data_IF_842539473572
#
_entry.id   IF_842539473572
#
_cell.length_a   1.000
_cell.length_b   1.000
_cell.length_c   1.000
_cell.angle_alpha   90.00
_cell.angle_beta   90.00
_cell.angle_gamma   90.00
#
_symmetry.space_group_name_H-M   'P 1'
#
loop_
_entity.id
_entity.type
_entity.pdbx_description
1 polymer ?
#
# COMPACT_ATOMS: atom_id res chain seq x y z
N UNK A 1 2.58 5.11 6.26
CA UNK A 1 3.26 5.71 5.98
C UNK A 1 3.58 6.60 4.84
N UNK A 2 4.69 7.52 5.01
CA UNK A 2 4.55 8.49 4.45
C UNK A 2 5.39 8.86 3.64
N UNK A 3 7.35 8.41 3.84
CA UNK A 3 8.72 8.33 2.68
C UNK A 3 8.91 7.01 3.04
N UNK A 4 8.96 6.82 1.68
CA UNK A 4 9.60 5.49 1.70
C UNK A 4 11.33 5.63 0.76
N UNK A 5 12.09 5.50 1.43
CA UNK A 5 13.57 5.24 0.14
C UNK A 5 13.31 3.61 -0.49
N UNK A 6 14.89 3.77 -1.23
CA UNK A 6 14.50 2.91 -2.31
C UNK A 6 15.04 1.48 -1.92
N UNK A 7 15.58 1.23 -0.55
CA UNK A 7 15.94 0.27 -0.36
C UNK A 7 14.65 -0.82 0.19
N UNK A 8 13.72 0.23 1.40
CA UNK A 8 12.26 -0.08 1.77
C UNK A 8 11.47 -0.26 0.79
N UNK A 9 11.70 0.36 -0.44
CA UNK A 9 10.42 0.02 -1.60
C UNK A 9 10.82 -1.61 -2.37
N UNK A 10 12.42 -1.17 -2.25
CA UNK A 10 12.67 -3.16 -2.82
C UNK A 10 12.40 -4.10 -2.14
N UNK A 11 12.86 -3.85 -0.68
CA UNK A 11 11.90 -4.93 0.28
C UNK A 11 10.80 -5.40 0.14
N UNK A 12 9.89 -4.35 0.31
CA UNK A 12 8.81 -4.35 0.12
C UNK A 12 7.89 -5.13 -1.04
N UNK A 13 8.51 -4.70 -1.87
CA UNK A 13 7.76 -5.03 -3.75
C UNK A 13 8.35 -6.61 -3.50
N UNK A 14 9.46 -7.00 -3.31
CA UNK A 14 9.93 -8.41 -3.40
C UNK A 14 9.30 -8.89 -2.44
N UNK A 15 9.28 -9.14 -1.10
CA UNK A 15 8.69 -9.91 -0.36
C UNK A 15 6.94 -10.02 -0.31
N UNK A 16 6.21 -9.05 -0.67
CA UNK A 16 5.33 -8.79 -1.17
C UNK A 16 4.77 -10.36 -2.37
N UNK A 17 6.08 -10.04 -3.36
CA UNK A 17 5.69 -10.67 -4.86
C UNK A 17 6.14 -12.39 -3.97
N UNK A 18 7.28 -12.72 -3.74
CA UNK A 18 7.84 -13.64 -3.13
C UNK A 18 6.24 -14.39 -2.08
N UNK A 19 6.11 -13.93 -1.18
CA UNK A 19 5.15 -14.68 0.07
C UNK A 19 4.22 -14.91 -1.08
N UNK A 20 3.33 -13.78 -1.81
CA UNK A 20 2.20 -14.32 -2.61
C UNK A 20 2.52 -15.30 -3.61
N UNK A 21 3.78 -15.99 -4.38
CA UNK A 21 4.04 -16.64 -5.29
C UNK A 21 3.73 -15.71 -6.59
N UNK A 22 3.57 -14.18 -7.20
CA UNK A 22 3.66 -13.62 -8.25
C UNK A 22 5.19 -13.49 -9.24
N UNK A 23 5.94 -14.38 -8.61
CA UNK A 23 7.37 -13.91 -8.79
C UNK A 23 8.07 -15.15 -8.49
N UNK A 24 9.29 -15.73 -8.72
CA UNK A 24 10.06 -16.39 -8.57
C UNK A 24 11.07 -15.82 -7.53
N UNK A 25 11.57 -16.92 -6.59
CA UNK A 25 12.73 -16.01 -5.48
C UNK A 25 14.67 -15.54 -6.24
N UNK A 26 14.08 -15.93 -7.57
CA UNK A 26 15.39 -15.70 -8.30
C UNK A 26 15.26 -14.15 -8.84
N UNK A 27 13.83 -13.79 -8.99
CA UNK A 27 13.76 -12.80 -10.19
C UNK A 27 13.64 -11.57 -9.54
N UNK A 28 14.06 -10.92 -8.22
CA UNK A 28 14.65 -9.86 -7.85
C UNK A 28 16.13 -9.83 -8.40
N UNK A 29 16.63 -9.20 -8.78
CA UNK A 29 18.21 -8.25 -9.30
C UNK A 29 18.40 -7.65 -7.75
N UNK A 30 19.88 -7.96 -7.42
CA UNK A 30 20.51 -7.18 -6.35
C UNK A 30 20.42 -5.90 -6.29
N UNK A 31 19.72 -5.07 -5.13
CA UNK A 31 19.80 -3.70 -4.56
C UNK A 31 21.05 -3.64 -3.80
N UNK A 32 21.68 -2.77 -4.38
CA UNK A 32 23.11 -2.06 -3.23
C UNK A 32 22.66 -1.83 -2.05
N UNK A 33 23.54 -2.08 -1.03
CA UNK A 33 23.54 -2.05 0.49
C UNK A 33 21.95 -2.40 1.31
N UNK A 34 21.53 -3.46 0.14
CA UNK A 34 20.60 -4.65 0.72
C UNK A 34 21.21 -6.31 1.00
N UNK A 35 21.34 -6.83 1.85
CA UNK A 35 22.25 -7.53 2.06
C UNK A 35 21.18 -8.69 2.23
N UNK A 36 20.42 -9.51 1.36
CA UNK A 36 19.01 -10.10 1.35
C UNK A 36 19.47 -10.83 0.68
N UNK A 37 19.35 -12.44 1.00
CA UNK A 37 19.39 -13.91 0.23
C UNK A 37 17.53 -13.88 0.30
N UNK A 38 16.74 -14.02 -0.89
CA UNK A 38 15.80 -14.29 -1.53
C UNK A 38 15.40 -15.90 -1.60
N UNK A 39 16.28 -16.30 -2.34
CA UNK A 39 16.41 -17.83 -3.02
C UNK A 39 17.13 -18.68 -2.00
N UNK A 40 15.92 -19.39 -1.18
CA UNK A 40 17.21 -20.70 -0.15
C UNK A 40 17.05 -22.02 -0.53
N UNK A 41 16.73 -21.94 -1.65
CA UNK A 41 16.99 -23.57 -2.86
C UNK A 41 15.93 -24.21 -2.53
N UNK A 42 14.82 -23.66 -2.17
CA UNK A 42 13.40 -24.19 -1.70
C UNK A 42 12.42 -23.14 -1.49
N UNK A 43 11.66 -23.14 -2.45
CA UNK A 43 10.59 -22.65 -2.83
C UNK A 43 9.69 -22.22 -1.66
N UNK A 44 9.34 -23.08 -0.83
CA UNK A 44 8.26 -22.99 0.42
C UNK A 44 8.87 -22.33 1.51
N UNK A 45 10.49 -22.41 1.70
CA UNK A 45 11.44 -22.02 3.12
C UNK A 45 11.50 -20.34 2.45
N UNK A 46 11.78 -19.99 0.74
CA UNK A 46 11.71 -18.54 0.10
C UNK A 46 10.58 -17.68 0.45
N UNK A 47 9.08 -18.77 0.10
CA UNK A 47 8.06 -18.16 0.53
C UNK A 47 7.81 -17.59 2.09
N UNK A 48 8.23 -18.51 2.51
CA UNK A 48 8.25 -18.38 4.13
C UNK A 48 8.68 -16.96 4.79
N UNK A 49 10.21 -17.11 4.36
CA UNK A 49 10.83 -16.22 4.55
C UNK A 49 10.41 -14.70 4.12
N UNK A 50 9.93 -14.39 3.19
CA UNK A 50 9.05 -13.40 2.16
C UNK A 50 7.70 -13.03 2.88
N UNK A 51 7.28 -14.17 3.36
CA UNK A 51 5.86 -13.88 4.28
C UNK A 51 6.43 -13.40 5.68
N UNK A 52 7.56 -13.67 6.32
CA UNK A 52 7.82 -12.87 7.87
C UNK A 52 7.89 -11.51 7.20
N UNK A 53 8.62 -11.03 6.54
CA UNK A 53 8.67 -9.49 5.97
C UNK A 53 7.60 -9.31 5.71
N UNK A 54 6.74 -9.47 5.14
CA UNK A 54 5.37 -8.96 4.85
C UNK A 54 4.68 -8.59 6.24
N UNK A 55 4.42 -9.68 6.94
CA UNK A 55 3.97 -9.85 8.13
C UNK A 55 4.64 -8.28 9.25
N UNK A 56 5.88 -8.30 9.32
CA UNK A 56 7.00 -7.44 9.57
C UNK A 56 6.99 -5.70 9.40
N UNK A 57 6.56 -6.01 8.42
CA UNK A 57 6.55 -4.46 7.52
C UNK A 57 4.94 -4.09 7.68
N UNK A 58 3.59 -4.86 7.99
CA UNK A 58 2.02 -4.93 7.91
C UNK A 58 1.80 -4.36 6.46
N UNK A 59 2.15 -5.08 5.27
CA UNK A 59 1.91 -4.82 3.84
C UNK A 59 0.77 -5.30 4.00
N UNK A 60 -0.27 -4.52 3.28
CA UNK A 60 -1.54 -4.96 2.50
C UNK A 60 -1.27 -6.31 1.71
N UNK A 61 -2.29 -7.11 1.88
CA UNK A 61 -2.23 -8.18 0.93
C UNK A 61 -3.51 -8.63 0.37
N UNK A 62 -4.28 -9.23 -0.39
CA UNK A 62 -5.56 -9.61 -0.98
C UNK A 62 -6.02 -9.98 -0.16
N UNK A 63 -7.28 -9.75 0.18
CA UNK A 63 -8.18 -8.69 -1.00
C UNK A 63 -7.79 -6.96 -0.58
N UNK A 64 -7.71 -6.82 0.44
CA UNK A 64 -7.26 -5.30 0.55
C UNK A 64 -6.54 -4.79 0.00
N UNK A 65 -5.06 -5.38 -0.81
CA UNK A 65 -4.56 -4.61 -1.89
C UNK A 65 -3.82 -5.63 -2.92
N UNK A 66 -4.10 -5.59 -4.06
CA UNK A 66 -4.07 -6.71 -5.02
C UNK A 66 -2.78 -5.55 -5.93
N UNK A 67 -2.18 -4.97 -5.67
CA UNK A 67 -0.89 -4.25 -5.87
C UNK A 67 0.26 -4.42 -5.42
N UNK A 68 1.58 -5.15 -5.54
CA UNK A 68 2.72 -4.96 -4.96
C UNK A 68 3.16 -3.48 -4.56
N UNK A 69 3.86 -3.26 -3.35
CA UNK A 69 4.53 -1.64 -2.99
C UNK A 69 5.42 -1.51 -4.43
N UNK A 70 5.05 -0.17 -4.50
CA UNK A 70 5.62 0.39 -5.97
C UNK A 70 6.99 0.40 -5.49
N UNK A 71 8.22 -0.43 -6.75
CA UNK A 71 9.41 0.36 -6.20
C UNK A 71 10.11 1.46 -6.99
N UNK A 72 8.86 1.88 -8.15
CA UNK A 72 8.79 3.63 -8.02
C UNK A 72 8.16 4.30 -7.36
N UNK A 73 7.76 4.49 -6.05
CA UNK A 73 6.42 4.95 -5.52
C UNK A 73 6.36 6.56 -5.02
N UNK A 74 5.28 7.48 -5.55
CA UNK A 74 5.06 8.65 -4.72
C UNK A 74 5.32 8.78 -3.49
N UNK A 75 5.42 7.27 -2.71
CA UNK A 75 6.02 7.84 -1.32
C UNK A 75 7.93 8.09 -1.31
N UNK A 76 8.19 7.43 -2.71
CA UNK A 76 9.43 8.34 -2.53
C UNK A 76 9.80 10.06 -2.54
N UNK A 77 9.31 10.68 -3.57
CA UNK A 77 9.10 11.92 -3.54
C UNK A 77 8.12 12.33 -2.52
N UNK A 78 7.68 11.35 -1.45
CA UNK A 78 6.85 12.12 -0.23
C UNK A 78 5.74 12.77 -0.62
N UNK A 79 4.90 12.46 -2.08
CA UNK A 79 3.30 12.44 -2.44
C UNK A 79 2.38 11.87 -2.17
N UNK A 80 2.59 10.57 -1.18
CA UNK A 80 1.63 9.73 -1.18
C UNK A 80 1.62 9.68 0.51
N UNK A 81 0.31 8.80 1.05
CA UNK A 81 0.48 8.50 2.26
C UNK A 81 -0.21 7.23 2.52
N UNK A 82 -0.13 6.29 3.01
CA UNK A 82 -0.27 5.35 3.46
C UNK A 82 -1.01 5.00 5.03
N UNK A 83 -2.69 4.86 4.85
CA UNK A 83 -4.14 5.79 6.33
C UNK A 83 -4.11 4.27 6.23
N UNK A 84 -4.56 4.28 7.54
CA UNK A 84 -6.11 3.54 8.00
C UNK A 84 -6.79 4.40 8.74
N UNK A 85 -8.21 4.59 8.14
CA UNK A 85 -9.26 5.51 8.92
C UNK A 85 -10.24 4.57 9.39
N UNK A 86 -10.72 5.11 10.40
CA UNK A 86 -11.80 4.56 10.90
C UNK A 86 -12.50 5.66 12.11
N UNK A 87 -14.11 5.42 12.09
CA UNK A 87 -14.54 5.96 12.68
C UNK A 87 -15.85 5.32 13.21
N UNK A 88 -16.97 5.50 13.63
CA UNK A 88 -18.46 5.31 13.61
C UNK A 88 -19.58 5.45 13.37
N UNK A 89 -20.14 5.02 13.02
CA UNK A 89 -21.41 5.98 12.12
C UNK A 89 -21.33 6.80 10.96
N UNK A 90 -21.81 7.90 10.99
CA UNK A 90 -21.82 8.77 9.48
C UNK A 90 -21.50 9.82 10.17
N UNK A 91 -20.14 10.54 9.80
CA UNK A 91 -20.30 11.87 10.09
C UNK A 91 -20.48 12.40 8.98
N UNK A 92 -19.90 14.14 9.45
CA UNK A 92 -20.20 14.96 8.21
C UNK A 92 -18.78 15.64 7.94
N UNK A 93 -18.50 15.90 6.62
CA UNK A 93 -17.42 16.30 6.52
C UNK A 93 -17.37 17.47 5.31
N UNK A 94 -17.13 18.39 5.72
CA UNK A 94 -16.80 19.51 4.69
C UNK A 94 -15.58 19.58 3.32
N UNK A 95 -16.51 20.26 2.50
CA UNK A 95 -15.52 19.25 1.07
C UNK A 95 -14.76 20.72 0.80
N UNK A 96 -13.72 20.60 -0.24
CA UNK A 96 -12.65 22.08 -0.31
C UNK A 96 -13.59 22.98 -0.71
N UNK A 97 -14.54 23.08 -1.48
CA UNK A 97 -15.46 24.14 -1.82
C UNK A 97 -16.75 24.81 -1.00
N UNK A 98 -16.68 24.31 0.29
CA UNK A 98 -17.22 25.09 1.26
C UNK A 98 -18.52 23.82 1.67
N UNK A 99 -19.31 23.13 0.70
CA UNK A 99 -20.34 22.22 0.87
C UNK A 99 -19.77 20.86 1.80
N UNK A 100 -20.89 20.30 2.51
CA UNK A 100 -20.75 18.89 3.53
C UNK A 100 -21.22 17.71 2.76
N UNK A 101 -21.22 16.93 2.88
CA UNK A 101 -20.86 15.35 2.71
C UNK A 101 -21.26 14.33 3.85
N UNK A 102 -22.08 13.86 3.88
CA UNK A 102 -22.31 12.65 5.43
C UNK A 102 -21.86 11.53 4.62
N UNK A 103 -20.63 11.23 5.14
CA UNK A 103 -19.62 9.73 5.04
C UNK A 103 -19.80 8.56 5.93
N UNK A 104 -20.27 7.77 5.46
CA UNK A 104 -20.38 6.80 6.56
C UNK A 104 -19.37 5.41 7.10
N UNK A 105 -19.03 4.93 7.90
CA UNK A 105 -17.66 3.96 7.88
C UNK A 105 -17.98 2.81 7.01
N UNK A 106 -17.06 2.34 6.48
CA UNK A 106 -17.27 1.18 5.77
C UNK A 106 -15.16 0.26 6.24
N UNK A 107 -15.42 -0.79 5.95
CA UNK A 107 -14.47 -2.23 6.62
C UNK A 107 -13.83 -2.08 5.34
N UNK A 108 -14.27 -1.68 4.26
CA UNK A 108 -13.62 -1.84 3.10
C UNK A 108 -14.10 -0.47 2.29
N UNK A 109 -12.40 0.15 2.80
CA UNK A 109 -12.21 1.54 2.40
C UNK A 109 -11.53 1.47 1.18
N UNK A 110 -11.21 0.52 0.32
CA UNK A 110 -11.62 0.52 -1.51
C UNK A 110 -12.71 0.90 -2.07
N UNK A 111 -14.15 0.67 -1.25
CA UNK A 111 -15.50 1.07 -1.77
C UNK A 111 -16.03 1.96 -1.40
N UNK A 112 -15.39 2.76 0.18
CA UNK A 112 -16.06 4.58 0.28
C UNK A 112 -16.00 5.23 -1.11
N UNK A 113 -16.74 5.17 -1.84
CA UNK A 113 -16.80 6.12 -2.75
C UNK A 113 -17.02 8.06 -2.27
N UNK A 114 -17.79 7.89 -1.12
CA UNK A 114 -17.84 9.12 -0.25
C UNK A 114 -16.71 9.46 0.39
N UNK A 115 -16.22 8.96 1.11
CA UNK A 115 -14.61 9.01 1.23
C UNK A 115 -13.46 9.70 0.08
N UNK A 116 -13.45 8.83 -1.21
CA UNK A 116 -12.90 9.08 -1.74
C UNK A 116 -13.53 10.65 -2.62
N UNK A 117 -14.63 11.23 -2.67
CA UNK A 117 -14.93 12.31 -2.84
C UNK A 117 -14.18 13.37 -1.93
N UNK A 118 -14.67 13.39 -0.93
CA UNK A 118 -13.74 14.24 0.41
C UNK A 118 -12.20 14.05 -0.42
N UNK A 119 -11.56 13.38 -0.50
CA UNK A 119 -10.42 13.20 -0.05
C UNK A 119 -9.80 14.14 -1.50
N UNK A 120 -10.93 13.61 -2.54
CA UNK A 120 -10.64 14.47 -3.94
C UNK A 120 -10.68 15.69 -4.23
N UNK A 121 -11.32 16.40 -3.25
CA UNK A 121 -11.80 17.47 -3.01
C UNK A 121 -10.71 18.59 -2.62
N UNK A 122 -9.86 17.63 -1.68
CA UNK A 122 -8.25 18.59 -1.70
C UNK A 122 -7.34 17.92 -1.96
N UNK A 123 -7.67 17.58 -3.25
CA UNK A 123 -6.26 16.87 -3.66
C UNK A 123 -5.74 15.80 -3.60
N UNK A 124 -6.25 15.28 -2.63
CA UNK A 124 -5.53 13.79 -2.61
C UNK A 124 -6.77 12.42 -2.63
N UNK A 125 -5.77 11.55 -3.64
CA UNK A 125 -7.10 10.73 -4.55
C UNK A 125 -6.89 9.48 -3.88
N UNK A 126 -7.33 7.99 -3.46
CA UNK A 126 -7.64 6.78 -3.23
C UNK A 126 -6.86 6.01 -4.59
N UNK A 127 -5.83 5.22 -4.48
CA UNK A 127 -6.07 4.08 -4.84
C UNK A 127 -7.01 3.38 -4.88
N UNK A 128 -8.22 2.25 -5.52
CA UNK A 128 -9.28 1.87 -5.28
C UNK A 128 -8.69 0.36 -5.11
N UNK A 129 -7.82 -0.25 -5.67
CA UNK A 129 -7.29 -1.68 -5.57
C UNK A 129 -5.85 -1.74 -4.34
N UNK A 130 -5.62 -0.62 -3.55
CA UNK A 130 -4.83 -0.61 -2.68
C UNK A 130 -5.36 -0.25 -1.05
N UNK A 131 -5.69 -0.76 -0.41
CA UNK A 131 -6.43 0.09 0.84
C UNK A 131 -6.14 1.03 1.53
N UNK A 132 -4.69 0.97 2.00
CA UNK A 132 -4.17 2.26 2.92
C UNK A 132 -3.67 3.30 1.89
N UNK A 133 -3.61 3.08 0.34
CA UNK A 133 -2.65 4.16 -0.27
C UNK A 133 -3.34 5.25 -0.93
N UNK A 134 -3.27 6.29 -0.41
CA UNK A 134 -3.82 7.80 -0.78
C UNK A 134 -2.82 8.93 -1.74
N UNK A 135 -3.03 9.51 -2.62
CA UNK A 135 -1.76 10.26 -3.54
C UNK A 135 -2.39 11.23 -3.99
N UNK A 136 -1.76 12.41 -4.14
CA UNK A 136 -2.21 13.54 -5.32
C UNK A 136 -2.50 13.25 -6.91
N UNK A 137 -2.14 11.93 -7.60
CA UNK A 137 -2.77 10.99 -8.61
C UNK A 137 -3.63 10.26 -8.40
N UNK A 138 -3.62 9.54 -7.23
CA UNK A 138 -4.35 7.94 -6.64
C UNK A 138 -3.49 6.79 -7.16
N UNK A 139 -2.32 6.90 -7.70
CA UNK A 139 -1.03 6.01 -7.75
C UNK A 139 0.27 6.60 -8.53
#
# INVERSE_FOLDING_TARGET
MTKRDKKTAYLFHWSWRIALGKCQPTDPLDEPGVPIQWDHDNLAASKQGAQKMVNGFNLAVPPKSTNAPSLNSRHISGKAIDMYITWNGSITIKKKDGSSIAVTFMDNPNANTQLHQVGASYGVKKLATDAPHWSDTGG
#
